data_IF_210719293526
#
_entry.id   IF_210719293526
#
_cell.length_a   1.000
_cell.length_b   1.000
_cell.length_c   1.000
_cell.angle_alpha   90.00
_cell.angle_beta   90.00
_cell.angle_gamma   90.00
#
_symmetry.space_group_name_H-M   'P 1'
#
loop_
_entity.id
_entity.type
_entity.pdbx_description
1 polymer ?
#
# COMPACT_ATOMS: atom_id res chain seq x y z
N UNK A 1 -2.91 3.85 14.09
CA UNK A 1 -2.75 4.02 12.65
C UNK A 1 -1.31 4.61 12.49
N UNK A 2 -1.16 4.31 10.88
CA UNK A 2 0.26 4.50 10.45
C UNK A 2 0.18 5.12 9.04
N UNK A 3 1.32 5.86 8.66
CA UNK A 3 1.50 6.01 7.61
C UNK A 3 2.40 5.60 6.32
N UNK A 4 1.50 5.76 5.13
CA UNK A 4 2.45 5.21 4.13
C UNK A 4 2.65 5.99 3.45
N UNK A 5 3.81 6.09 2.13
CA UNK A 5 4.38 6.75 1.28
C UNK A 5 4.17 5.73 0.07
N UNK A 6 3.27 6.35 -0.87
CA UNK A 6 3.29 5.63 -2.34
C UNK A 6 4.79 5.95 -2.87
N UNK A 7 4.89 5.28 -4.00
CA UNK A 7 5.85 5.70 -5.18
C UNK A 7 6.21 6.66 -5.58
N UNK A 8 5.31 7.73 -5.71
CA UNK A 8 5.11 9.22 -6.35
C UNK A 8 5.60 9.73 -4.51
N UNK A 9 5.81 9.26 -4.02
CA UNK A 9 6.22 10.31 -2.25
C UNK A 9 4.62 11.11 -1.39
N UNK A 10 3.68 10.49 -2.04
CA UNK A 10 2.26 10.98 -1.45
C UNK A 10 1.85 10.03 -0.49
N UNK A 11 1.42 10.75 0.45
CA UNK A 11 1.11 9.84 2.16
C UNK A 11 0.13 9.52 1.80
N UNK A 12 0.01 8.09 2.18
CA UNK A 12 -1.42 7.51 2.75
C UNK A 12 -2.18 7.21 3.85
N UNK A 13 -2.70 7.38 4.94
CA UNK A 13 -3.01 6.85 5.82
C UNK A 13 -4.04 5.87 6.27
N UNK A 14 -2.99 5.31 6.94
CA UNK A 14 -3.94 3.79 7.65
C UNK A 14 -4.66 3.73 9.19
N UNK A 15 -5.81 3.65 8.90
CA UNK A 15 -6.77 2.89 9.95
C UNK A 15 -6.52 2.15 10.78
N UNK A 16 -6.07 1.52 11.71
CA UNK A 16 -6.34 0.33 12.20
C UNK A 16 -7.53 0.27 13.09
N UNK A 17 -7.80 -1.08 13.58
CA UNK A 17 -9.19 -1.34 14.01
C UNK A 17 -8.67 -1.87 15.50
N UNK A 18 -7.38 -2.69 15.51
CA UNK A 18 -6.89 -2.59 16.62
C UNK A 18 -5.29 -2.29 16.39
N UNK A 19 -4.77 -1.98 17.77
CA UNK A 19 -3.12 -1.83 17.17
C UNK A 19 -1.95 -3.04 16.88
N UNK A 20 -1.12 -1.63 16.28
CA UNK A 20 0.22 -3.21 16.07
C UNK A 20 0.86 -3.65 17.39
N UNK A 21 0.52 -5.45 16.91
CA UNK A 21 1.21 -5.82 17.73
C UNK A 21 2.74 -6.02 17.78
N UNK A 22 3.39 -5.49 16.59
CA UNK A 22 4.90 -5.70 16.44
C UNK A 22 4.98 -4.54 15.81
N UNK A 23 6.52 -3.71 15.85
CA UNK A 23 7.03 -2.45 14.89
C UNK A 23 7.11 -3.38 13.52
N UNK A 24 6.48 -2.33 12.41
CA UNK A 24 6.70 -2.52 11.03
C UNK A 24 7.47 -1.35 10.23
N UNK A 25 8.33 -2.09 9.21
CA UNK A 25 9.05 -1.03 8.80
C UNK A 25 9.30 -1.58 6.82
N UNK A 26 9.76 -0.69 6.39
CA UNK A 26 9.96 -1.56 5.02
C UNK A 26 8.75 -0.96 3.99
N UNK A 27 8.59 -1.74 2.96
CA UNK A 27 7.43 -2.07 2.07
C UNK A 27 6.05 -2.70 2.63
N UNK A 28 5.02 -1.58 2.73
CA UNK A 28 3.87 -2.78 3.37
C UNK A 28 2.76 -2.56 2.22
N UNK A 29 2.09 -3.72 2.11
CA UNK A 29 1.06 -3.79 1.36
C UNK A 29 -0.17 -3.88 2.23
N UNK A 30 -1.15 -3.06 2.29
CA UNK A 30 -2.29 -2.91 3.35
C UNK A 30 -3.54 -3.35 2.01
N UNK A 31 -4.21 -4.17 2.59
CA UNK A 31 -5.54 -4.19 1.88
C UNK A 31 -6.73 -3.72 3.10
N UNK A 32 -7.76 -3.07 2.67
CA UNK A 32 -8.75 -2.07 3.27
C UNK A 32 -9.97 -1.58 2.36
N UNK A 33 -10.77 -1.03 3.07
CA UNK A 33 -11.58 -0.14 3.07
C UNK A 33 -11.67 1.65 2.87
N UNK A 34 -11.50 2.05 1.84
CA UNK A 34 -11.60 3.34 1.78
C UNK A 34 -12.82 4.69 2.64
N UNK A 35 -12.10 4.87 3.31
CA UNK A 35 -13.09 5.56 3.95
C UNK A 35 -13.63 7.35 3.40
N UNK A 36 -14.13 7.56 4.31
CA UNK A 36 -14.93 8.94 3.73
C UNK A 36 -14.08 10.31 3.92
N UNK A 37 -12.95 9.91 5.06
CA UNK A 37 -12.35 10.64 4.80
C UNK A 37 -10.58 10.57 4.14
N UNK A 38 -10.71 10.05 3.09
CA UNK A 38 -9.69 9.62 2.06
C UNK A 38 -8.57 8.71 2.77
N UNK A 39 -9.01 8.41 3.95
CA UNK A 39 -7.95 6.98 5.18
C UNK A 39 -8.00 5.57 4.28
N UNK A 40 -7.72 4.55 4.74
CA UNK A 40 -7.64 3.07 4.72
C UNK A 40 -8.09 2.64 6.05
N UNK A 41 -9.22 2.56 6.37
CA UNK A 41 -9.59 1.18 6.84
C UNK A 41 -8.99 -0.39 6.83
N UNK A 42 -8.03 -0.98 7.59
CA UNK A 42 -7.05 -1.71 7.43
C UNK A 42 -8.07 -3.11 7.50
N UNK A 43 -7.73 -4.20 6.97
CA UNK A 43 -8.56 -4.87 6.98
C UNK A 43 -7.80 -6.65 7.34
N UNK A 44 -6.15 -6.18 6.78
CA UNK A 44 -4.91 -7.15 6.41
C UNK A 44 -4.10 -6.17 6.28
N UNK A 45 -2.55 -6.62 6.25
CA UNK A 45 -1.60 -5.78 5.73
C UNK A 45 -0.39 -6.93 5.73
N UNK A 46 0.34 -6.98 4.63
CA UNK A 46 1.63 -7.50 4.62
C UNK A 46 3.24 -7.10 4.45
N UNK A 47 3.86 -7.20 5.42
CA UNK A 47 5.23 -6.62 5.10
C UNK A 47 6.22 -7.85 3.40
N UNK A 48 6.49 -6.68 2.60
CA UNK A 48 7.27 -7.56 1.71
C UNK A 48 8.62 -7.53 2.02
N UNK A 49 9.32 -9.17 1.95
CA UNK A 49 10.67 -8.71 2.26
C UNK A 49 11.86 -8.51 1.05
N UNK A 50 12.68 -7.91 1.68
CA UNK A 50 13.72 -6.97 1.01
C UNK A 50 15.08 -7.83 1.67
N UNK A 51 15.01 -9.09 2.01
CA UNK A 51 16.49 -9.34 2.18
C UNK A 51 17.33 -10.15 1.17
N UNK A 52 17.17 -9.91 0.24
CA UNK A 52 17.86 -10.67 -1.54
C UNK A 52 17.48 -9.29 -2.46
N UNK A 53 16.25 -8.44 -2.43
CA UNK A 53 16.22 -8.25 -3.64
C UNK A 53 15.21 -6.22 -2.96
N UNK A 54 15.81 -4.91 -3.19
CA UNK A 54 15.42 -3.93 -2.85
C UNK A 54 13.66 -3.84 -4.05
N UNK A 55 12.89 -3.61 -2.80
CA UNK A 55 11.53 -3.48 -4.15
C UNK A 55 11.49 -2.15 -4.19
N UNK A 56 11.53 -2.22 -5.46
CA UNK A 56 11.08 -0.72 -6.80
C UNK A 56 9.98 -0.14 -6.63
N UNK A 57 9.09 1.03 -5.67
CA UNK A 57 8.28 1.34 -5.21
C UNK A 57 7.44 2.68 -6.61
N UNK A 58 8.54 3.07 -7.12
CA UNK A 58 8.38 3.66 -8.20
C UNK A 58 8.27 2.85 -9.36
N UNK A 59 8.68 1.70 -9.35
CA UNK A 59 8.55 0.87 -10.89
C UNK A 59 7.11 0.21 -10.27
N UNK A 60 6.32 0.20 -8.99
CA UNK A 60 5.15 -0.95 -8.86
C UNK A 60 4.21 0.28 -9.15
N UNK A 61 4.67 1.80 -8.36
CA UNK A 61 3.57 3.04 -9.03
C UNK A 61 3.26 3.24 -10.56
N UNK A 62 4.21 2.64 -11.24
CA UNK A 62 3.88 2.58 -12.88
C UNK A 62 3.15 1.69 -13.65
N UNK A 63 3.54 0.43 -12.59
CA UNK A 63 2.40 -0.50 -12.99
C UNK A 63 1.17 -0.28 -12.45
N UNK A 64 0.88 0.31 -11.33
CA UNK A 64 -0.39 1.06 -11.42
C UNK A 64 -1.36 1.62 -11.52
N UNK A 65 -0.32 2.48 -12.81
CA UNK A 65 -0.95 3.74 -13.79
C UNK A 65 -1.37 2.79 -14.90
N UNK A 66 -0.36 1.94 -15.30
CA UNK A 66 -0.68 1.14 -16.44
C UNK A 66 -1.68 -0.03 -16.43
N UNK A 67 -2.30 -0.27 -15.15
CA UNK A 67 -3.56 -1.19 -14.76
C UNK A 67 -5.01 0.19 -14.70
N UNK A 68 -4.86 1.15 -14.20
CA UNK A 68 -5.56 1.53 -14.45
C UNK A 68 -5.84 2.91 -15.96
N UNK A 69 -4.86 2.70 -16.75
CA UNK A 69 -5.40 3.38 -18.13
C UNK A 69 -5.33 1.49 -19.31
N UNK A 70 -5.34 0.63 -18.82
CA UNK A 70 -5.46 -0.51 -19.34
C UNK A 70 -6.44 -1.23 -18.59
N UNK A 71 -7.96 -1.04 -18.24
CA UNK A 71 -8.37 -1.63 -17.75
C UNK A 71 -9.49 -3.18 -18.33
N UNK A 72 -9.03 -3.07 -19.32
CA UNK A 72 -9.67 -4.27 -20.27
C UNK A 72 -8.65 -5.29 -20.52
N UNK A 73 -7.50 -5.09 -19.85
CA UNK A 73 -6.26 -6.06 -19.90
C UNK A 73 -5.76 -6.61 -18.37
N UNK A 74 -5.98 -5.86 -17.52
CA UNK A 74 -5.89 -5.76 -15.99
C UNK A 74 -7.17 -6.15 -15.05
N UNK A 75 -7.96 -7.09 -14.80
CA UNK A 75 -9.31 -6.89 -14.05
C UNK A 75 -9.23 -7.26 -12.37
N UNK A 76 -8.80 -5.74 -11.85
CA UNK A 76 -9.05 -5.91 -10.20
C UNK A 76 -10.37 -6.25 -9.83
#
# INVERSE_FOLDING_TARGET
MFILSDGEGKIGTIELMEPLDKEISGIVEVVGKVTAKATVLCASYALFKEDSNRFDLELYNEAVKIINELPQVVKL
#
